data_IF_285589665745
#
_entry.id   IF_285589665745
#
_cell.length_a   1.000
_cell.length_b   1.000
_cell.length_c   1.000
_cell.angle_alpha   90.00
_cell.angle_beta   90.00
_cell.angle_gamma   90.00
#
_symmetry.space_group_name_H-M   'P 1'
#
loop_
_entity.id
_entity.type
_entity.pdbx_description
1 polymer ?
#
# COMPACT_ATOMS: atom_id res chain seq x y z
N UNK A 1 -31.27 11.46 -9.54
CA UNK A 1 -30.21 11.67 -10.76
C UNK A 1 -29.59 13.05 -10.25
N UNK A 2 -29.97 13.86 -9.56
CA UNK A 2 -28.69 15.67 -8.66
C UNK A 2 -28.13 14.55 -7.80
N UNK A 3 -28.65 14.13 -7.08
CA UNK A 3 -28.43 13.51 -5.91
C UNK A 3 -27.29 12.28 -6.39
N UNK A 4 -27.22 11.14 -7.67
CA UNK A 4 -26.28 10.29 -7.84
C UNK A 4 -24.92 11.37 -8.11
N UNK A 5 -25.60 12.48 -8.87
CA UNK A 5 -24.04 13.44 -9.83
C UNK A 5 -23.43 13.50 -8.64
N UNK A 6 -23.92 14.69 -7.38
CA UNK A 6 -23.15 14.80 -6.70
C UNK A 6 -22.81 13.63 -5.58
N UNK A 7 -23.04 12.12 -5.61
CA UNK A 7 -22.53 11.58 -4.53
C UNK A 7 -20.89 11.12 -5.75
N UNK A 8 -21.01 10.81 -7.09
CA UNK A 8 -19.99 10.41 -8.01
C UNK A 8 -18.87 11.89 -7.79
N UNK A 9 -19.38 12.94 -7.85
CA UNK A 9 -18.42 14.39 -7.73
C UNK A 9 -17.31 13.79 -6.55
N UNK A 10 -18.25 13.59 -5.36
CA UNK A 10 -17.91 13.91 -3.82
C UNK A 10 -16.41 12.53 -4.10
N UNK A 11 -17.12 11.66 -4.10
CA UNK A 11 -16.12 10.34 -4.35
C UNK A 11 -14.88 10.51 -5.34
N UNK A 12 -14.77 11.38 -6.78
CA UNK A 12 -13.77 11.66 -7.32
C UNK A 12 -12.86 12.68 -6.76
N UNK A 13 -13.54 13.44 -5.91
CA UNK A 13 -12.85 14.40 -4.86
C UNK A 13 -12.16 13.72 -4.09
N UNK A 14 -12.33 12.79 -3.20
CA UNK A 14 -11.92 12.23 -2.43
C UNK A 14 -10.91 11.42 -3.34
N UNK A 15 -10.71 10.87 -4.24
CA UNK A 15 -10.11 10.05 -4.76
C UNK A 15 -9.08 10.84 -5.13
N UNK A 16 -9.23 11.76 -5.80
CA UNK A 16 -8.51 12.76 -6.55
C UNK A 16 -7.28 13.23 -5.56
N UNK A 17 -8.38 13.53 -4.40
CA UNK A 17 -7.52 14.05 -3.17
C UNK A 17 -6.55 13.09 -2.76
N UNK A 18 -6.68 12.19 -2.84
CA UNK A 18 -5.94 10.44 -2.43
C UNK A 18 -4.92 10.15 -3.21
N UNK A 19 -5.02 10.54 -4.91
CA UNK A 19 -3.74 10.31 -5.89
C UNK A 19 -2.80 11.83 -5.39
N UNK A 20 -3.23 12.84 -4.94
CA UNK A 20 -2.42 14.10 -4.82
C UNK A 20 -1.34 14.03 -4.11
N UNK A 21 -1.92 13.44 -2.57
CA UNK A 21 -1.71 13.91 -1.12
C UNK A 21 -1.19 12.31 -0.67
N UNK A 22 -1.93 11.00 -0.73
CA UNK A 22 -1.83 9.50 -0.35
C UNK A 22 -2.77 10.05 0.75
N UNK A 23 -2.27 8.85 2.17
CA UNK A 23 -2.94 9.32 3.41
C UNK A 23 -2.56 10.51 4.03
N UNK A 24 -4.07 11.10 4.89
CA UNK A 24 -3.66 12.02 5.79
C UNK A 24 -2.40 12.12 6.37
N UNK A 25 -1.75 13.07 6.84
CA UNK A 25 -0.45 12.94 7.19
C UNK A 25 -0.59 13.94 9.00
N UNK A 26 -1.56 15.05 9.10
CA UNK A 26 -1.55 15.76 10.11
C UNK A 26 -3.49 16.16 10.32
N UNK A 27 -3.82 16.52 11.41
CA UNK A 27 -4.90 17.01 11.57
C UNK A 27 -5.85 17.91 10.23
N UNK A 28 -4.85 18.84 9.60
CA UNK A 28 -5.60 19.82 8.71
C UNK A 28 -6.35 18.89 7.70
N UNK A 29 -4.73 18.01 6.99
CA UNK A 29 -5.46 17.09 5.88
C UNK A 29 -6.92 15.97 6.39
N UNK A 30 -6.95 15.51 7.26
CA UNK A 30 -8.16 15.21 7.63
C UNK A 30 -9.23 15.80 7.86
N UNK A 31 -8.89 17.29 8.45
CA UNK A 31 -9.91 18.29 8.47
C UNK A 31 -10.52 18.62 6.80
N UNK A 32 -9.80 18.77 5.91
CA UNK A 32 -9.94 18.49 4.75
C UNK A 32 -11.07 17.74 4.00
N UNK A 33 -10.29 16.36 4.17
CA UNK A 33 -11.35 15.36 3.37
C UNK A 33 -12.58 15.06 4.57
N UNK A 34 -12.44 15.28 5.79
CA UNK A 34 -13.76 15.27 6.73
C UNK A 34 -15.11 16.53 5.87
N UNK A 35 -14.27 17.84 5.83
CA UNK A 35 -15.36 18.64 4.87
C UNK A 35 -15.86 18.15 3.74
N UNK A 36 -14.77 17.49 2.87
CA UNK A 36 -15.74 16.64 1.83
C UNK A 36 -17.13 15.98 2.49
N UNK A 37 -16.76 15.01 2.95
CA UNK A 37 -17.32 14.17 3.38
C UNK A 37 -18.72 14.61 4.09
N UNK A 38 -18.88 15.81 4.90
CA UNK A 38 -19.26 16.56 5.59
C UNK A 38 -20.80 16.92 4.66
N UNK A 39 -20.35 16.81 3.48
CA UNK A 39 -21.40 17.25 2.56
C UNK A 39 -22.94 16.65 2.49
N UNK A 40 -24.45 17.80 2.13
CA UNK A 40 -25.17 16.99 3.00
C UNK A 40 -25.81 15.80 2.07
N UNK A 41 -25.50 16.35 0.54
CA UNK A 41 -26.07 14.72 0.10
C UNK A 41 -25.71 13.36 0.78
N UNK A 42 -24.53 13.24 1.52
CA UNK A 42 -23.71 12.05 1.90
C UNK A 42 -24.68 11.37 3.23
N UNK A 43 -25.35 12.87 4.09
CA UNK A 43 -26.37 12.71 4.87
C UNK A 43 -27.68 11.64 4.06
N UNK A 44 -28.61 12.97 3.25
CA UNK A 44 -29.63 12.28 2.08
C UNK A 44 -29.41 11.37 1.48
N UNK A 45 -28.42 9.97 1.49
CA UNK A 45 -28.53 9.05 0.33
C UNK A 45 -28.46 7.89 1.59
N UNK A 46 -28.12 8.63 3.18
CA UNK A 46 -28.05 7.21 4.01
C UNK A 46 -29.04 6.31 3.99
N UNK A 47 -30.04 6.53 3.74
CA UNK A 47 -31.56 5.70 3.30
C UNK A 47 -31.71 5.11 1.47
N UNK A 48 -30.67 5.23 0.90
CA UNK A 48 -31.02 5.24 -0.64
C UNK A 48 -30.73 3.68 -1.07
N UNK A 49 -31.71 3.57 -1.66
CA UNK A 49 -32.16 1.68 -2.53
C UNK A 49 -31.34 1.71 -3.71
N UNK A 50 -31.42 2.89 -4.36
CA UNK A 50 -30.80 2.63 -5.75
C UNK A 50 -29.49 2.25 -5.94
N UNK A 51 -28.88 1.35 -6.66
CA UNK A 51 -27.53 1.30 -7.16
C UNK A 51 -26.81 2.30 -7.29
N UNK A 52 -26.90 3.28 -7.92
CA UNK A 52 -25.83 4.20 -7.80
C UNK A 52 -25.97 5.23 -6.64
N UNK A 53 -26.54 5.54 -6.19
CA UNK A 53 -26.90 6.36 -5.11
C UNK A 53 -26.01 5.33 -3.92
N UNK A 54 -25.92 4.31 -3.42
CA UNK A 54 -25.46 3.49 -2.42
C UNK A 54 -23.86 3.04 -3.16
N UNK A 55 -24.06 2.94 -4.35
CA UNK A 55 -22.31 2.68 -5.26
C UNK A 55 -20.93 3.66 -4.78
N UNK A 56 -22.18 4.95 -4.88
CA UNK A 56 -20.66 6.17 -4.74
C UNK A 56 -21.23 6.70 -3.60
N UNK A 57 -22.01 6.67 -2.45
CA UNK A 57 -22.03 6.76 -0.97
C UNK A 57 -20.93 5.74 -0.54
N UNK A 58 -21.05 4.58 -1.20
CA UNK A 58 -20.20 3.38 -0.22
C UNK A 58 -18.36 3.93 -0.91
N UNK A 59 -18.17 4.43 -2.16
CA UNK A 59 -17.06 5.08 -2.82
C UNK A 59 -16.36 5.85 -1.75
N UNK A 60 -17.76 7.03 -1.37
CA UNK A 60 -17.16 8.10 -0.54
C UNK A 60 -16.36 8.01 0.85
N UNK A 61 -17.18 6.91 1.47
CA UNK A 61 -16.64 6.52 2.89
C UNK A 61 -15.79 5.55 2.64
N UNK A 62 -15.50 4.82 1.99
CA UNK A 62 -14.20 3.96 1.82
C UNK A 62 -13.17 4.88 1.70
N UNK A 63 -13.07 6.11 0.38
CA UNK A 63 -11.79 6.56 0.06
C UNK A 63 -11.60 7.50 1.42
N UNK A 64 -12.49 8.23 1.82
CA UNK A 64 -12.15 9.06 3.37
C UNK A 64 -12.13 8.15 4.27
N UNK A 65 -12.35 6.78 4.54
CA UNK A 65 -12.16 5.51 5.63
C UNK A 65 -10.42 5.41 5.24
N UNK A 66 -10.08 5.10 3.90
CA UNK A 66 -8.96 4.68 3.68
C UNK A 66 -7.69 5.89 3.57
N UNK A 67 -8.19 7.02 3.46
CA UNK A 67 -7.12 8.38 3.45
C UNK A 67 -6.95 8.41 4.92
N UNK A 68 -7.63 8.50 5.63
CA UNK A 68 -7.67 8.63 7.13
C UNK A 68 -7.43 7.42 8.46
N UNK A 69 -7.24 6.56 6.89
CA UNK A 69 -6.47 5.35 8.09
C UNK A 69 -7.75 4.51 9.27
N UNK A 70 -8.92 4.78 8.86
CA UNK A 70 -9.90 4.27 9.31
C UNK A 70 -9.56 2.56 8.63
N UNK A 71 -8.98 1.48 8.86
CA UNK A 71 -8.91 0.37 8.20
C UNK A 71 -10.08 -0.57 8.39
N UNK A 72 -11.02 -0.04 9.42
CA UNK A 72 -12.10 -1.44 10.08
C UNK A 72 -13.12 -0.47 8.74
N UNK A 73 -13.14 0.85 8.90
CA UNK A 73 -14.09 1.10 8.02
C UNK A 73 -14.16 1.38 6.68
N UNK A 74 -12.86 1.27 6.33
CA UNK A 74 -12.16 0.97 4.93
C UNK A 74 -12.68 -0.30 4.34
N UNK A 75 -12.66 -1.40 4.89
CA UNK A 75 -13.17 -2.67 4.94
C UNK A 75 -14.32 -2.83 4.96
N UNK A 76 -15.28 -2.40 5.58
CA UNK A 76 -16.82 -2.28 5.65
C UNK A 76 -16.94 -2.06 4.26
N UNK A 77 -16.67 -0.76 3.85
CA UNK A 77 -17.26 -0.20 2.59
C UNK A 77 -17.07 -0.75 1.33
N UNK A 78 -15.75 -1.33 1.18
CA UNK A 78 -15.33 -1.98 0.38
C UNK A 78 -16.17 -3.29 0.25
N UNK A 79 -16.72 -4.07 1.40
CA UNK A 79 -17.71 -5.17 1.66
C UNK A 79 -19.13 -4.50 1.33
N UNK A 80 -19.44 -3.98 1.11
CA UNK A 80 -20.65 -3.16 0.94
C UNK A 80 -20.73 -2.96 -0.54
N UNK A 81 -19.86 -1.86 -1.24
CA UNK A 81 -19.76 -1.88 -2.46
C UNK A 81 -19.65 -3.09 -3.11
N UNK A 82 -18.50 -4.17 -2.81
CA UNK A 82 -18.78 -5.64 -3.54
C UNK A 82 -20.11 -6.16 -3.98
N UNK A 83 -20.81 -5.90 -2.71
CA UNK A 83 -21.91 -6.62 -2.43
C UNK A 83 -23.40 -6.49 -3.16
N UNK A 84 -22.93 -4.89 -3.64
CA UNK A 84 -23.72 -4.52 -4.87
C UNK A 84 -23.91 -5.60 -5.60
N UNK A 85 -22.65 -5.80 -6.64
CA UNK A 85 -22.89 -6.80 -7.04
C UNK A 85 -23.38 -7.91 -7.11
N UNK A 86 -23.39 -8.62 -5.78
CA UNK A 86 -24.44 -10.18 -5.60
C UNK A 86 -25.34 -9.65 -5.38
N UNK A 87 -25.60 -8.26 -4.97
CA UNK A 87 -27.45 -7.59 -4.65
C UNK A 87 -28.18 -7.54 -6.32
N UNK A 88 -27.08 -7.24 -7.35
CA UNK A 88 -27.82 -6.74 -8.69
C UNK A 88 -26.83 -7.52 -9.69
N UNK A 89 -26.42 -8.60 -10.21
CA UNK A 89 -25.48 -9.26 -10.94
C UNK A 89 -25.31 -8.96 -11.80
N UNK A 90 -26.50 -8.12 -12.76
CA UNK A 90 -27.08 -7.84 -14.32
C UNK A 90 -25.44 -6.55 -14.33
N UNK A 91 -25.86 -5.34 -13.04
CA UNK A 91 -24.28 -4.48 -12.99
C UNK A 91 -23.26 -5.25 -13.06
N UNK A 92 -22.86 -6.86 -12.67
CA UNK A 92 -21.14 -6.81 -13.17
C UNK A 92 -20.74 -6.34 -14.64
N UNK A 93 -21.80 -7.05 -15.67
CA UNK A 93 -21.55 -6.47 -16.77
C UNK A 93 -21.72 -4.97 -17.50
N UNK A 94 -22.31 -4.17 -17.07
CA UNK A 94 -22.95 -3.21 -17.02
C UNK A 94 -21.74 -2.02 -16.24
N UNK A 95 -21.49 -2.22 -15.53
CA UNK A 95 -20.38 -1.60 -14.24
C UNK A 95 -19.42 -2.20 -14.10
N UNK A 96 -18.99 -2.72 -14.75
CA UNK A 96 -17.67 -4.07 -14.62
C UNK A 96 -16.17 -3.10 -14.35
N UNK A 97 -16.10 -1.75 -14.77
CA UNK A 97 -14.65 -0.85 -14.17
C UNK A 97 -15.41 -0.22 -12.83
N UNK A 98 -16.66 -0.47 -12.14
CA UNK A 98 -16.69 -0.53 -10.89
C UNK A 98 -16.66 -1.61 -10.14
N UNK A 99 -16.98 -2.89 -10.74
CA UNK A 99 -16.52 -4.14 -9.49
C UNK A 99 -15.29 -4.47 -9.89
N UNK A 100 -14.04 -4.04 -10.75
CA UNK A 100 -13.11 -4.14 -10.98
C UNK A 100 -11.90 -3.78 -9.68
N UNK A 101 -12.55 -2.02 -9.47
CA UNK A 101 -12.57 -1.71 -8.56
C UNK A 101 -12.52 -1.58 -7.36
N UNK A 102 -13.82 -2.45 -7.32
CA UNK A 102 -14.54 -2.94 -5.32
C UNK A 102 -13.98 -4.39 -5.46
N UNK A 103 -13.33 -5.01 -5.92
CA UNK A 103 -12.64 -5.98 -5.71
C UNK A 103 -11.49 -5.95 -5.38
N UNK A 104 -10.32 -5.10 -6.18
CA UNK A 104 -9.30 -4.46 -5.87
C UNK A 104 -9.16 -3.59 -4.27
N UNK A 105 -10.31 -2.78 -3.96
CA UNK A 105 -9.97 -2.02 -2.57
C UNK A 105 -10.53 -3.43 -1.52
N UNK A 106 -11.44 -4.37 -1.67
CA UNK A 106 -11.59 -5.37 -0.85
C UNK A 106 -10.72 -5.96 -0.79
N UNK A 107 -9.33 -6.52 -1.74
CA UNK A 107 -8.70 -7.58 -1.53
C UNK A 107 -7.36 -6.44 -0.78
N UNK A 108 -7.08 -5.04 -1.17
CA UNK A 108 -6.33 -4.18 -0.24
C UNK A 108 -6.68 -4.01 1.02
N UNK A 109 -7.96 -4.01 1.32
CA UNK A 109 -8.43 -3.91 2.91
C UNK A 109 -8.23 -5.07 3.78
N UNK A 110 -8.34 -6.41 2.91
CA UNK A 110 -8.15 -7.25 3.56
C UNK A 110 -6.41 -7.48 3.80
N UNK A 111 -5.77 -7.26 2.95
CA UNK A 111 -4.22 -7.12 3.09
C UNK A 111 -3.62 -5.89 4.44
N UNK A 112 -4.51 -5.01 4.17
CA UNK A 112 -4.06 -3.61 5.33
C UNK A 112 -4.39 -4.43 6.89
N UNK A 113 -5.73 -5.12 6.74
CA UNK A 113 -5.89 -5.41 8.29
C UNK A 113 -5.36 -7.19 8.33
N UNK A 114 -4.53 -7.36 7.12
CA UNK A 114 -4.59 -8.83 7.88
C UNK A 114 -5.12 -10.41 7.49
N UNK A 115 -6.30 -10.11 7.13
CA UNK A 115 -7.04 -10.76 6.79
C UNK A 115 -7.05 -11.96 6.15
N UNK A 116 -5.85 -13.21 6.37
CA UNK A 116 -5.42 -13.78 5.60
C UNK A 116 -6.11 -14.82 4.57
N UNK A 117 -7.05 -15.41 5.37
CA UNK A 117 -8.12 -16.40 4.64
C UNK A 117 -9.44 -15.65 3.55
N UNK A 118 -9.46 -13.97 3.92
CA UNK A 118 -10.71 -13.21 2.67
C UNK A 118 -9.87 -12.76 2.10
N UNK A 119 -8.64 -12.49 2.50
CA UNK A 119 -7.18 -11.69 1.46
C UNK A 119 -7.42 -13.26 0.52
N UNK A 120 -7.26 -14.83 0.71
CA UNK A 120 -6.79 -15.08 -0.44
C UNK A 120 -7.90 -15.77 -1.57
N UNK A 121 -9.39 -15.94 -0.41
CA UNK A 121 -10.60 -15.79 -0.93
C UNK A 121 -10.92 -15.33 -2.13
N UNK A 122 -11.05 -13.47 -1.37
CA UNK A 122 -11.53 -12.93 -2.52
C UNK A 122 -10.25 -12.69 -3.50
N UNK A 123 -8.98 -12.69 -3.71
CA UNK A 123 -7.75 -13.33 -4.84
C UNK A 123 -8.69 -14.25 -5.75
N UNK A 124 -9.02 -15.22 -5.21
CA UNK A 124 -9.71 -16.31 -5.97
C UNK A 124 -10.86 -15.92 -7.11
N UNK A 125 -11.57 -15.07 -6.21
CA UNK A 125 -12.65 -14.33 -6.95
C UNK A 125 -12.59 -14.02 -8.04
N UNK A 126 -11.60 -12.68 -7.80
CA UNK A 126 -11.04 -11.86 -8.18
C UNK A 126 -9.88 -12.62 -9.92
N UNK A 127 -9.42 -13.28 -9.58
CA UNK A 127 -8.70 -14.34 -10.65
C UNK A 127 -9.52 -14.59 -11.89
N UNK A 128 -11.23 -15.75 -10.62
CA UNK A 128 -12.13 -16.25 -11.94
C UNK A 128 -12.78 -15.14 -12.52
N UNK A 129 -13.20 -13.74 -11.86
CA UNK A 129 -13.27 -12.37 -13.25
C UNK A 129 -12.52 -12.41 -13.98
N UNK A 130 -11.19 -12.63 -14.11
CA UNK A 130 -9.98 -12.05 -15.02
C UNK A 130 -10.81 -12.74 -16.34
N UNK A 131 -10.96 -14.37 -15.66
CA UNK A 131 -11.11 -14.98 -16.86
C UNK A 131 -12.54 -15.03 -17.94
N UNK A 132 -13.23 -13.89 -17.60
CA UNK A 132 -14.64 -13.35 -18.21
C UNK A 132 -14.69 -12.79 -19.51
N UNK A 133 -15.54 -13.08 -20.09
CA UNK A 133 -15.53 -12.10 -21.52
C UNK A 133 -15.70 -10.83 -20.74
N UNK A 134 -16.20 -10.25 -20.21
CA UNK A 134 -16.53 -8.65 -19.62
C UNK A 134 -15.21 -8.30 -19.33
N UNK A 135 -14.00 -9.05 -18.60
CA UNK A 135 -12.50 -8.36 -18.55
C UNK A 135 -12.08 -9.24 -19.94
N UNK A 136 -11.78 -9.66 -20.62
CA UNK A 136 -11.10 -10.80 -21.90
C UNK A 136 -11.15 -9.37 -23.19
N UNK A 137 -12.66 -9.60 -23.15
CA UNK A 137 -13.11 -8.77 -24.76
C UNK A 137 -12.98 -7.13 -24.31
N UNK A 138 -12.43 -6.63 -23.47
CA UNK A 138 -12.81 -5.01 -23.08
C UNK A 138 -11.31 -4.82 -22.71
N UNK A 139 -10.20 -3.86 -23.53
CA UNK A 139 -9.27 -4.07 -23.48
C UNK A 139 -8.44 -2.90 -21.73
N UNK A 140 -9.54 -2.34 -22.06
CA UNK A 140 -9.54 -1.34 -20.58
C UNK A 140 -9.55 -2.02 -19.46
N UNK A 141 -10.53 -2.75 -19.17
CA UNK A 141 -10.87 -4.17 -18.48
C UNK A 141 -10.06 -4.81 -17.98
N UNK A 142 -9.35 -5.49 -18.71
CA UNK A 142 -8.03 -6.45 -19.31
C UNK A 142 -6.73 -5.62 -18.36
N UNK A 143 -6.42 -4.25 -18.94
CA UNK A 143 -5.60 -3.92 -18.07
C UNK A 143 -5.68 -3.09 -17.23
N UNK A 144 -6.81 -2.79 -16.30
CA UNK A 144 -7.15 -2.50 -15.06
C UNK A 144 -7.50 -3.34 -13.82
N UNK A 145 -7.71 -4.82 -14.81
CA UNK A 145 -7.35 -5.92 -13.81
C UNK A 145 -6.02 -6.61 -13.53
N UNK A 146 -5.35 -6.83 -14.92
CA UNK A 146 -3.95 -6.88 -14.55
C UNK A 146 -3.47 -6.08 -13.52
N UNK A 147 -3.57 -4.57 -13.56
CA UNK A 147 -2.48 -3.67 -12.68
C UNK A 147 -3.56 -4.34 -10.68
N UNK A 148 -4.22 -4.44 -10.71
CA UNK A 148 -5.10 -4.64 -9.42
C UNK A 148 -4.34 -6.25 -9.12
N UNK A 149 -4.91 -6.88 -9.98
CA UNK A 149 -4.33 -8.44 -9.21
C UNK A 149 -2.91 -8.68 -9.56
N UNK A 150 -2.18 -8.22 -10.01
CA UNK A 150 -0.72 -8.08 -10.09
C UNK A 150 -0.25 -7.39 -8.72
N UNK A 151 -0.93 -6.23 -8.33
CA UNK A 151 -0.97 -6.08 -7.03
C UNK A 151 -1.26 -6.46 -5.88
N UNK A 152 -2.44 -7.66 -6.10
CA UNK A 152 -2.83 -8.08 -4.99
C UNK A 152 -2.13 -9.43 -4.92
N UNK A 153 -1.26 -10.25 -5.70
CA UNK A 153 -0.22 -11.14 -6.05
C UNK A 153 1.06 -10.49 -5.52
N UNK A 154 1.19 -9.62 -5.63
CA UNK A 154 2.50 -9.17 -5.06
C UNK A 154 2.26 -8.68 -3.27
N UNK A 155 1.61 -8.42 -3.04
CA UNK A 155 0.77 -8.30 -1.52
C UNK A 155 0.72 -9.75 -1.11
N UNK A 156 0.17 -10.66 -1.41
CA UNK A 156 0.13 -11.68 -0.94
C UNK A 156 1.66 -12.73 -0.65
N UNK A 157 2.82 -12.51 -1.54
CA UNK A 157 4.32 -12.42 -0.85
C UNK A 157 4.56 -11.71 0.07
N UNK A 158 3.95 -10.68 0.50
CA UNK A 158 4.39 -9.71 1.60
C UNK A 158 3.74 -10.61 2.83
N UNK A 159 2.40 -11.03 2.76
CA UNK A 159 1.66 -11.34 3.59
C UNK A 159 2.40 -12.68 4.33
N UNK A 160 3.05 -13.61 3.26
CA UNK A 160 3.37 -14.85 3.52
C UNK A 160 4.52 -15.10 3.96
N UNK A 161 5.71 -13.85 3.81
CA UNK A 161 6.69 -14.19 3.75
C UNK A 161 7.50 -14.70 2.57
N UNK A 162 7.27 -14.66 1.67
CA UNK A 162 7.10 -15.45 0.17
C UNK A 162 8.26 -15.04 -0.39
N UNK A 163 8.62 -13.90 -0.46
CA UNK A 163 9.66 -12.82 -1.06
C UNK A 163 10.13 -13.32 -2.34
N UNK A 164 11.31 -14.68 -2.04
CA UNK A 164 11.37 -15.15 -3.25
C UNK A 164 11.02 -15.48 -3.91
N UNK A 165 9.92 -16.37 -3.81
CA UNK A 165 8.67 -16.59 -4.56
C UNK A 165 8.61 -15.47 -5.73
N UNK A 166 7.84 -14.34 -5.12
CA UNK A 166 7.59 -13.91 -5.64
C UNK A 166 8.16 -12.92 -6.47
N UNK A 167 9.53 -13.23 -6.66
CA UNK A 167 10.24 -12.82 -8.24
C UNK A 167 9.75 -13.57 -9.02
N UNK A 168 9.25 -14.94 -9.61
CA UNK A 168 8.74 -15.20 -10.39
C UNK A 168 7.81 -14.33 -11.59
N UNK A 169 7.17 -13.92 -10.23
CA UNK A 169 5.88 -12.40 -11.02
C UNK A 169 7.04 -11.70 -11.63
N UNK A 170 7.99 -11.23 -11.76
CA UNK A 170 8.73 -10.13 -11.67
C UNK A 170 8.70 -9.61 -13.81
N UNK A 171 9.34 -11.25 -14.42
CA UNK A 171 9.63 -10.81 -15.94
C UNK A 171 8.42 -10.23 -15.99
N UNK A 172 7.14 -11.37 -15.76
CA UNK A 172 5.68 -11.17 -16.38
C UNK A 172 5.15 -9.73 -16.28
N UNK A 173 5.45 -9.29 -15.25
CA UNK A 173 5.03 -8.41 -14.82
C UNK A 173 5.53 -6.66 -15.40
N UNK A 174 6.81 -6.96 -15.60
CA UNK A 174 7.97 -5.77 -16.15
C UNK A 174 7.46 -6.05 -18.02
N UNK A 175 7.17 -7.20 -18.71
CA UNK A 175 6.51 -7.44 -20.35
C UNK A 175 5.25 -6.70 -20.28
N UNK A 176 4.08 -6.91 -19.53
CA UNK A 176 2.98 -6.18 -19.49
C UNK A 176 3.12 -4.87 -19.20
N UNK A 177 3.83 -3.93 -18.27
CA UNK A 177 3.93 -2.59 -18.12
C UNK A 177 4.78 -2.54 -19.56
N UNK A 178 5.91 -3.02 -20.23
CA UNK A 178 6.08 -2.38 -21.58
C UNK A 178 4.58 -2.55 -22.57
N UNK A 179 4.22 -3.46 -22.46
CA UNK A 179 2.84 -4.06 -23.70
C UNK A 179 1.83 -2.88 -23.39
N UNK A 180 1.65 -2.46 -21.83
CA UNK A 180 0.30 -1.63 -21.95
C UNK A 180 1.16 -0.50 -21.49
N UNK A 181 2.33 0.24 -21.90
CA UNK A 181 2.70 1.85 -21.58
C UNK A 181 2.30 2.64 -21.51
N UNK A 182 1.27 2.70 -23.24
CA UNK A 182 0.89 3.89 -23.51
C UNK A 182 -0.85 3.66 -23.00
N UNK A 183 -0.96 2.77 -22.43
CA UNK A 183 -2.58 2.99 -21.47
C UNK A 183 -2.11 2.79 -20.05
N UNK A 184 -1.08 3.02 -19.37
CA UNK A 184 -0.77 2.93 -18.10
C UNK A 184 -0.51 4.39 -17.83
N UNK A 185 -1.35 4.26 -16.59
CA UNK A 185 -0.56 6.15 -15.81
C UNK A 185 0.79 5.34 -15.38
N UNK A 186 1.49 6.56 -15.46
CA UNK A 186 3.02 6.40 -15.04
C UNK A 186 2.89 5.85 -13.27
N UNK A 187 2.20 6.72 -12.60
CA UNK A 187 1.98 6.64 -11.08
C UNK A 187 1.92 4.96 -11.18
N UNK A 188 1.25 4.30 -11.79
CA UNK A 188 0.70 2.95 -11.51
C UNK A 188 2.43 1.78 -11.40
N UNK A 189 2.96 2.20 -12.59
CA UNK A 189 4.46 2.03 -13.15
C UNK A 189 5.24 2.37 -11.80
N UNK A 190 5.40 3.67 -11.30
CA UNK A 190 6.23 3.44 -10.06
C UNK A 190 5.67 3.02 -9.08
N UNK A 191 4.20 2.62 -8.61
CA UNK A 191 3.97 1.74 -7.51
C UNK A 191 4.44 0.29 -7.91
N UNK A 192 4.59 -0.21 -8.84
CA UNK A 192 5.00 -1.76 -9.33
C UNK A 192 6.76 -1.49 -8.95
N UNK A 193 7.36 -0.66 -9.43
CA UNK A 193 8.75 -0.56 -9.18
C UNK A 193 8.70 -0.53 -7.81
N UNK A 194 8.05 0.04 -6.60
CA UNK A 194 8.38 -0.15 -5.31
C UNK A 194 8.23 -1.36 -5.11
N UNK A 195 7.42 -2.24 -5.08
CA UNK A 195 6.69 -3.51 -5.03
C UNK A 195 7.19 -4.34 -5.03
N UNK A 196 8.41 -4.90 -6.42
CA UNK A 196 9.71 -5.27 -6.60
C UNK A 196 10.56 -4.95 -6.01
N UNK A 197 10.74 -3.82 -5.79
CA UNK A 197 12.10 -3.03 -4.87
C UNK A 197 11.84 -3.75 -3.38
N UNK A 198 10.78 -3.75 -2.83
CA UNK A 198 10.83 -4.78 -1.74
C UNK A 198 10.45 -6.22 -1.56
N UNK A 199 10.34 -6.36 -2.77
CA UNK A 199 10.80 -8.47 -2.94
C UNK A 199 11.81 -8.58 -3.14
N UNK A 200 13.01 -7.69 -3.92
CA UNK A 200 14.01 -8.04 -3.82
C UNK A 200 15.16 -7.84 -2.29
N UNK A 201 14.44 -6.65 -1.92
CA UNK A 201 14.82 -6.64 -0.58
C UNK A 201 14.53 -7.71 0.70
N UNK A 202 13.43 -7.74 0.86
CA UNK A 202 12.87 -8.64 1.70
C UNK A 202 13.27 -10.33 1.38
N UNK A 203 13.71 -10.41 -0.10
CA UNK A 203 14.42 -11.71 -0.57
C UNK A 203 16.00 -11.50 -0.48
N UNK A 204 16.51 -10.61 0.30
CA UNK A 204 18.21 -10.12 0.65
C UNK A 204 19.12 -9.93 -0.91
N UNK A 205 18.13 -9.25 -1.52
CA UNK A 205 18.64 -8.87 -2.58
C UNK A 205 18.88 -7.79 -2.90
N UNK A 206 19.50 -6.60 -2.05
CA UNK A 206 19.34 -5.24 -1.88
C UNK A 206 20.07 -4.51 -3.08
N UNK A 207 21.16 -4.95 -3.97
CA UNK A 207 21.65 -4.17 -4.86
C UNK A 207 20.32 -4.31 -6.17
N UNK A 208 19.37 -5.15 -6.39
CA UNK A 208 18.55 -5.44 -7.54
C UNK A 208 17.37 -4.32 -6.73
N UNK A 209 17.18 -4.46 -5.50
CA UNK A 209 16.32 -3.34 -4.85
C UNK A 209 16.22 -2.18 -5.00
N UNK A 210 17.55 -1.17 -4.72
CA UNK A 210 18.28 -0.36 -5.46
C UNK A 210 18.33 -0.18 -6.40
N UNK A 211 18.74 -1.07 -7.11
CA UNK A 211 18.50 -0.67 -9.27
C UNK A 211 17.04 -0.19 -9.07
N UNK A 212 15.39 -0.96 -8.93
CA UNK A 212 14.03 -0.44 -8.86
C UNK A 212 14.27 0.87 -8.11
N UNK A 213 14.66 1.06 -7.05
CA UNK A 213 14.42 2.49 -6.03
C UNK A 213 14.54 3.49 -6.82
N UNK A 214 15.69 3.22 -7.59
CA UNK A 214 16.19 4.43 -8.77
C UNK A 214 15.57 5.26 -9.69
N UNK A 215 14.62 3.82 -10.26
CA UNK A 215 13.99 4.39 -11.44
C UNK A 215 12.65 5.18 -10.64
N UNK A 216 12.67 5.04 -9.37
CA UNK A 216 11.50 5.97 -8.41
C UNK A 216 11.88 6.85 -9.04
N UNK A 217 13.29 6.95 -7.56
CA UNK A 217 14.19 8.28 -7.11
C UNK A 217 14.34 9.12 -8.44
N UNK A 218 14.90 8.91 -9.10
CA UNK A 218 15.13 9.60 -10.38
C UNK A 218 14.41 10.04 -11.72
N UNK A 219 13.20 10.21 -10.91
CA UNK A 219 12.13 10.18 -11.83
C UNK A 219 12.17 11.91 -11.79
N UNK A 220 11.29 12.43 -12.63
CA UNK A 220 11.65 14.04 -13.08
C UNK A 220 10.09 15.11 -12.78
N UNK A 221 9.14 13.62 -12.89
CA UNK A 221 8.11 14.58 -12.96
C UNK A 221 7.19 14.47 -11.22
N UNK A 222 6.41 15.58 -11.56
CA UNK A 222 5.29 15.37 -9.97
C UNK A 222 4.75 14.14 -9.87
N UNK A 223 5.60 13.14 -8.78
CA UNK A 223 5.30 12.26 -8.11
C UNK A 223 4.58 12.21 -6.62
N UNK A 224 3.75 11.47 -6.52
CA UNK A 224 2.97 11.36 -5.46
C UNK A 224 3.79 11.22 -3.93
N UNK A 225 3.87 12.60 -3.30
CA UNK A 225 4.97 12.80 -2.03
C UNK A 225 5.43 11.68 -1.08
N UNK A 226 4.62 10.55 -0.59
CA UNK A 226 4.45 9.82 0.00
C UNK A 226 5.80 8.39 -0.70
N UNK A 227 5.09 8.19 -1.39
CA UNK A 227 6.24 7.36 -2.51
C UNK A 227 7.22 7.88 -2.80
N UNK A 228 7.69 9.03 -2.80
CA UNK A 228 9.20 9.57 -3.09
C UNK A 228 9.95 9.36 -1.52
N UNK A 229 9.15 9.69 -0.61
CA UNK A 229 9.75 9.17 0.61
C UNK A 229 10.20 8.10 0.97
N UNK A 230 9.26 7.14 0.64
CA UNK A 230 9.16 5.91 1.08
C UNK A 230 10.24 5.10 0.55
N UNK A 231 10.29 5.62 -0.56
CA UNK A 231 11.42 4.96 -1.88
C UNK A 231 12.87 5.24 -1.38
N UNK A 232 12.89 6.26 -1.01
CA UNK A 232 14.15 7.02 -0.69
C UNK A 232 14.72 6.57 0.62
N UNK A 233 13.54 5.93 1.93
CA UNK A 233 13.89 5.57 3.17
C UNK A 233 14.52 4.36 3.14
N UNK A 234 13.49 2.96 1.94
CA UNK A 234 14.08 1.93 1.58
C UNK A 234 15.01 2.11 0.68
N UNK A 235 15.50 2.83 0.10
CA UNK A 235 17.40 2.88 -0.56
C UNK A 235 18.09 3.30 0.73
N UNK A 236 18.07 4.02 1.79
CA UNK A 236 18.59 4.58 2.63
C UNK A 236 19.16 2.83 3.41
N UNK A 237 17.94 2.28 3.65
CA UNK A 237 17.80 0.99 4.53
C UNK A 237 18.85 -0.19 3.52
N UNK A 238 18.71 -0.21 1.85
CA UNK A 238 19.12 -1.13 1.50
C UNK A 238 20.48 -0.58 0.64
N UNK A 239 21.35 0.63 1.02
CA UNK A 239 22.55 0.24 1.41
C UNK A 239 23.05 0.53 2.50
N UNK A 240 22.43 0.90 3.54
CA UNK A 240 23.03 0.09 5.03
C UNK A 240 23.07 -1.30 5.11
N UNK A 241 22.04 -2.24 4.71
CA UNK A 241 22.66 -3.58 4.15
C UNK A 241 23.50 -4.02 3.29
N UNK A 242 24.04 -3.22 2.50
CA UNK A 242 25.03 -3.22 1.66
C UNK A 242 26.41 -2.99 2.75
N UNK A 243 26.05 -2.36 3.56
CA UNK A 243 27.36 -2.14 4.39
C UNK A 243 28.12 -0.30 3.60
N UNK A 244 27.09 0.00 2.53
CA UNK A 244 27.74 1.51 1.84
C UNK A 244 27.81 2.21 2.35
N UNK A 245 28.42 2.50 3.56
CA UNK A 245 28.04 3.65 4.56
C UNK A 245 29.32 4.72 4.41
N UNK A 246 30.24 4.63 3.40
CA UNK A 246 30.57 6.01 3.14
C UNK A 246 29.71 7.17 2.26
N UNK A 247 28.71 6.36 1.44
CA UNK A 247 27.86 6.75 0.86
C UNK A 247 26.56 7.65 1.50
N UNK A 248 26.41 6.79 2.69
CA UNK A 248 25.04 7.16 3.13
C UNK A 248 25.38 7.95 4.61
N UNK A 249 26.36 8.53 4.56
CA UNK A 249 26.57 10.01 5.22
C UNK A 249 25.76 11.07 4.12
N UNK A 250 26.03 11.13 3.01
CA UNK A 250 25.74 12.35 2.29
C UNK A 250 24.27 11.37 1.86
N UNK A 251 23.59 10.43 1.41
CA UNK A 251 22.31 10.08 1.42
C UNK A 251 21.29 10.98 2.78
N UNK A 252 21.69 10.39 3.50
CA UNK A 252 20.53 10.84 4.77
C UNK A 252 20.81 11.96 4.81
N UNK A 253 21.59 13.19 4.84
CA UNK A 253 21.24 14.26 4.80
C UNK A 253 20.34 14.89 3.40
N UNK A 254 20.26 14.33 2.61
CA UNK A 254 19.62 14.69 1.35
C UNK A 254 18.40 13.97 1.40
N UNK A 255 18.05 12.98 1.97
CA UNK A 255 16.49 12.55 2.08
C UNK A 255 15.94 13.11 3.21
N UNK A 256 16.74 13.45 4.34
CA UNK A 256 16.33 14.21 5.37
C UNK A 256 15.37 15.57 4.85
N UNK A 257 16.79 16.00 4.26
CA UNK A 257 16.28 17.30 3.47
C UNK A 257 14.47 17.46 2.86
N UNK A 258 14.85 16.15 1.42
CA UNK A 258 13.71 15.89 1.00
C UNK A 258 12.45 15.81 1.87
N UNK A 259 12.62 14.62 2.84
CA UNK A 259 11.48 14.14 3.38
C UNK A 259 10.62 15.65 4.57
N UNK A 260 11.83 16.14 4.63
CA UNK A 260 11.04 17.65 5.59
C UNK A 260 10.90 18.85 4.92
N UNK A 261 11.46 19.00 3.64
CA UNK A 261 10.35 20.05 2.55
C UNK A 261 8.86 19.27 2.15
N UNK A 262 9.06 17.71 2.35
CA UNK A 262 7.96 17.58 1.87
C UNK A 262 6.61 17.10 2.36
N UNK A 263 6.89 17.71 3.86
CA UNK A 263 6.13 17.76 5.39
C UNK A 263 5.65 16.43 5.64
N UNK A 264 6.75 14.91 5.39
CA UNK A 264 6.48 13.66 5.78
C UNK A 264 6.99 12.78 6.60
N UNK A 265 7.64 13.71 7.37
CA UNK A 265 8.65 13.33 8.53
C UNK A 265 7.87 13.32 9.96
N UNK A 266 7.07 12.37 10.28
CA UNK A 266 6.68 11.48 11.30
C UNK A 266 7.62 11.44 12.51
N UNK A 267 7.11 11.13 13.52
CA UNK A 267 8.24 10.39 14.82
C UNK A 267 8.88 9.29 14.20
N UNK A 268 8.13 8.36 13.29
CA UNK A 268 8.80 7.19 13.32
C UNK A 268 9.57 7.43 12.24
N UNK A 269 9.80 8.32 11.10
CA UNK A 269 10.77 8.61 10.34
C UNK A 269 12.10 9.35 11.13
N UNK A 270 11.81 10.30 12.01
CA UNK A 270 12.30 10.85 12.89
C UNK A 270 13.60 9.81 13.71
N UNK A 271 13.18 9.04 14.47
CA UNK A 271 13.75 7.46 14.90
C UNK A 271 14.32 6.97 14.31
N UNK A 272 14.28 6.38 12.93
CA UNK A 272 15.27 5.98 11.53
C UNK A 272 16.45 6.55 11.58
N UNK A 273 15.65 8.07 11.34
CA UNK A 273 16.92 9.03 10.39
C UNK A 273 17.78 8.64 12.22
N UNK A 274 17.33 9.07 13.18
CA UNK A 274 18.34 9.25 14.41
C UNK A 274 19.26 7.73 14.57
N UNK A 275 18.45 6.90 14.45
CA UNK A 275 19.21 5.63 14.51
C UNK A 275 20.34 5.38 13.46
N UNK A 276 19.87 5.51 12.05
CA UNK A 276 21.24 5.09 10.93
C UNK A 276 21.93 6.19 10.88
N UNK A 277 21.83 7.65 11.16
CA UNK A 277 22.97 8.63 11.31
C UNK A 277 24.04 7.80 13.03
N UNK A 278 23.36 7.33 14.07
CA UNK A 278 24.44 6.77 15.17
C UNK A 278 24.79 5.41 14.87
N UNK A 279 23.86 4.59 13.84
CA UNK A 279 24.55 3.74 13.73
C UNK A 279 26.06 3.51 13.24
N UNK A 280 26.59 4.14 11.87
CA UNK A 280 27.71 4.84 11.51
C UNK A 280 28.91 4.40 12.51
N UNK A 281 28.92 4.76 13.70
CA UNK A 281 29.93 4.50 15.13
C UNK A 281 29.64 3.81 15.86
N UNK A 282 28.79 2.91 15.96
CA UNK A 282 28.69 1.86 16.56
C UNK A 282 29.34 0.40 16.13
N UNK A 283 30.18 -0.31 17.24
CA UNK A 283 30.69 -1.66 16.48
C UNK A 283 29.65 -2.38 16.65
N UNK A 284 30.46 -3.41 15.45
CA UNK A 284 28.73 -4.40 15.53
C UNK A 284 28.80 -5.25 16.34
N UNK A 285 29.37 -5.62 17.76
CA UNK A 285 29.24 -6.42 18.74
C UNK A 285 28.38 -5.13 19.56
N UNK A 286 27.50 -4.02 19.62
CA UNK A 286 27.14 -3.20 20.32
C UNK A 286 25.82 -2.47 19.28
N UNK A 287 25.33 -3.23 18.20
CA UNK A 287 24.65 -3.26 17.04
C UNK A 287 23.16 -3.78 17.55
N UNK A 288 22.91 -4.92 18.10
CA UNK A 288 21.75 -5.54 18.30
C UNK A 288 21.18 -4.47 19.46
N UNK A 289 21.89 -4.30 20.63
CA UNK A 289 21.00 -3.33 21.76
C UNK A 289 20.67 -2.03 20.93
N UNK A 290 21.37 -1.65 19.92
CA UNK A 290 20.64 -0.44 18.77
C UNK A 290 19.00 -0.39 18.53
N UNK A 291 19.00 -1.56 17.33
CA UNK A 291 18.24 -2.17 17.17
C UNK A 291 16.86 -2.73 17.98
N UNK A 292 17.27 -3.24 18.74
CA UNK A 292 16.33 -3.70 20.13
C UNK A 292 15.63 -2.03 20.54
N UNK A 293 16.52 -1.20 20.82
CA UNK A 293 16.34 0.41 21.31
C UNK A 293 15.45 0.54 20.31
N UNK A 294 15.72 0.90 18.79
CA UNK A 294 14.36 1.46 17.93
C UNK A 294 13.54 0.55 17.73
N UNK A 295 13.50 -0.67 18.16
CA UNK A 295 12.17 -1.68 17.82
C UNK A 295 11.08 -0.96 19.22
N UNK A 296 11.66 -0.85 20.04
CA UNK A 296 11.32 -0.48 21.38
C UNK A 296 10.43 1.01 21.22
N UNK A 297 10.93 2.05 20.85
CA UNK A 297 10.68 3.46 20.40
C UNK A 297 9.39 3.20 19.31
N UNK A 298 9.87 2.55 18.60
CA UNK A 298 8.60 2.07 17.12
C UNK A 298 7.32 1.75 17.39
N UNK A 299 7.11 0.52 17.92
CA UNK A 299 5.94 -0.37 18.76
C UNK A 299 4.92 0.25 18.99
N UNK A 300 5.15 1.13 20.05
CA UNK A 300 3.86 2.10 20.62
C UNK A 300 3.25 2.82 18.99
N UNK A 301 3.98 3.10 18.60
CA UNK A 301 3.46 4.07 17.30
C UNK A 301 2.59 3.56 16.69
N UNK A 302 3.04 2.08 15.86
CA UNK A 302 2.17 1.68 15.46
C UNK A 302 0.98 1.57 15.47
N UNK A 303 0.21 1.99 16.67
CA UNK A 303 -1.28 2.23 17.14
C UNK A 303 -1.86 3.70 17.10
N UNK A 304 -0.96 4.72 16.76
CA UNK A 304 -1.11 5.96 16.81
C UNK A 304 -1.83 5.93 15.09
N UNK A 305 -2.64 6.30 15.17
CA UNK A 305 -3.29 6.86 13.80
C UNK A 305 -2.45 7.52 12.58
N UNK A 306 -1.74 8.90 13.10
CA UNK A 306 -1.31 9.59 12.45
C UNK A 306 0.18 9.21 12.34
N UNK A 307 1.07 8.20 12.87
CA UNK A 307 1.68 7.71 12.91
C UNK A 307 1.97 5.96 11.97
N UNK A 308 1.13 5.87 11.96
CA UNK A 308 0.72 4.28 11.58
C UNK A 308 1.25 4.42 9.79
N UNK A 309 1.41 5.42 9.27
CA UNK A 309 0.99 5.56 7.57
C UNK A 309 2.74 5.27 7.64
N UNK A 310 3.49 5.35 8.31
CA UNK A 310 4.95 4.78 8.01
C UNK A 310 4.73 3.33 8.04
N UNK A 311 4.42 2.64 8.57
CA UNK A 311 4.33 1.07 8.72
C UNK A 311 3.26 0.47 7.53
N UNK A 312 2.61 1.30 6.73
CA UNK A 312 2.45 1.01 5.33
C UNK A 312 2.89 0.68 4.61
N UNK A 313 3.89 1.51 3.84
CA UNK A 313 4.91 1.22 3.15
C UNK A 313 5.85 0.60 3.76
N UNK A 314 6.72 0.30 4.37
CA UNK A 314 7.50 -0.56 4.92
C UNK A 314 7.50 -1.48 6.57
N UNK A 315 7.64 -2.73 6.22
CA UNK A 315 7.43 -3.13 7.32
C UNK A 315 9.06 -3.53 8.12
N UNK A 316 9.14 -1.80 8.94
CA UNK A 316 10.34 -1.70 9.31
C UNK A 316 10.61 -2.61 10.65
N UNK A 317 9.28 -2.83 11.21
CA UNK A 317 9.31 -3.78 12.49
C UNK A 317 9.72 -5.04 12.39
N UNK A 318 8.99 -5.71 11.08
CA UNK A 318 9.86 -7.17 10.70
C UNK A 318 11.41 -7.38 10.03
N UNK A 319 11.80 -5.85 9.41
CA UNK A 319 13.26 -5.62 9.12
C UNK A 319 14.07 -5.63 10.69
N UNK A 320 13.65 -5.02 11.44
CA UNK A 320 14.61 -5.05 13.13
C UNK A 320 14.67 -6.46 13.86
N UNK A 321 13.16 -7.12 13.90
CA UNK A 321 13.49 -8.53 13.62
C UNK A 321 13.91 -9.06 13.57
N UNK A 322 14.72 -8.80 12.49
CA UNK A 322 15.88 -10.26 11.00
C UNK A 322 16.65 -9.61 11.71
N UNK A 323 17.19 -8.02 12.55
CA UNK A 323 18.58 -8.21 12.76
C UNK A 323 18.73 -8.62 14.35
N UNK A 324 17.71 -8.44 14.70
CA UNK A 324 18.08 -8.92 16.54
C UNK A 324 17.78 -10.25 16.67
N UNK A 325 17.57 -10.86 15.65
CA UNK A 325 17.34 -12.43 16.00
C UNK A 325 18.62 -13.05 14.83
N UNK A 326 18.91 -12.37 13.96
CA UNK A 326 20.03 -12.32 12.93
C UNK A 326 19.12 -13.84 12.32
N UNK A 327 18.47 -13.54 11.69
CA UNK A 327 17.74 -14.18 10.41
C UNK A 327 17.39 -13.09 9.38
N UNK A 328 17.20 -13.89 8.01
CA UNK A 328 16.55 -13.11 6.83
C UNK A 328 14.90 -12.64 7.34
N UNK A 329 14.63 -11.54 6.80
CA UNK A 329 13.65 -10.55 6.86
C UNK A 329 12.28 -11.94 6.64
N UNK A 330 12.50 -12.48 4.98
CA UNK A 330 11.39 -13.53 4.36
C UNK A 330 10.73 -13.99 5.73
N UNK A 331 11.80 -14.68 6.27
CA UNK A 331 11.66 -16.17 6.99
C UNK A 331 11.13 -15.55 8.46
N UNK A 332 11.73 -14.50 9.22
CA UNK A 332 10.51 -13.53 10.18
C UNK A 332 8.88 -13.58 9.78
N UNK A 333 8.67 -12.78 8.48
CA UNK A 333 7.82 -12.64 7.74
C UNK A 333 6.62 -14.19 8.00
N UNK A 334 7.63 -14.64 7.54
CA UNK A 334 6.80 -15.99 7.18
C UNK A 334 6.56 -16.90 8.51
N UNK A 335 7.58 -16.97 9.62
CA UNK A 335 6.70 -17.14 10.79
C UNK A 335 5.99 -16.39 11.27
N UNK A 336 5.61 -15.40 11.49
CA UNK A 336 4.25 -13.99 11.54
C UNK A 336 2.99 -14.92 11.25
N UNK A 337 2.63 -15.27 9.93
CA UNK A 337 1.82 -15.73 9.08
C UNK A 337 1.90 -17.01 9.43
N UNK A 338 2.79 -17.90 9.67
CA UNK A 338 2.01 -19.09 10.07
C UNK A 338 1.57 -19.61 11.41
N UNK A 339 1.90 -18.63 12.77
CA UNK A 339 1.42 -18.55 14.03
C UNK A 339 0.34 -18.25 13.74
N UNK A 340 -0.02 -16.53 12.87
CA UNK A 340 -1.37 -15.91 12.44
C UNK A 340 -2.56 -17.10 12.22
N UNK A 341 -2.14 -17.89 11.23
CA UNK A 341 -2.35 -19.44 10.85
C UNK A 341 -3.21 -19.92 11.87
N UNK A 342 -2.29 -20.64 12.37
CA UNK A 342 -2.45 -21.70 13.67
C UNK A 342 -3.40 -20.66 14.60
N UNK A 343 -3.47 -19.62 14.99
CA UNK A 343 -4.22 -19.33 15.71
C UNK A 343 -5.79 -19.17 15.27
N UNK A 344 -5.69 -18.61 14.12
CA UNK A 344 -7.60 -18.64 13.48
C UNK A 344 -7.54 -20.13 13.10
N UNK A 345 -7.32 -20.88 13.33
CA UNK A 345 -7.26 -22.57 13.46
C UNK A 345 -7.83 -23.39 14.67
N UNK A 346 -7.52 -22.65 15.46
CA UNK A 346 -7.31 -22.94 17.09
C UNK A 346 -8.56 -22.45 17.57
N UNK A 347 -9.30 -21.44 17.29
CA UNK A 347 -10.54 -21.20 16.99
C UNK A 347 -11.72 -21.39 16.29
#
# INVERSE_FOLDING_TARGET
LALISTLSDLSLQLYSWYIRHGHARNAADTAEVDAILGHEAVTDAADAKGFYERLYLYQCYCWHAFITQNLLMYYRYCQKWVALFDIEPKMVGIETAHYIKGLHNLVSAHFDLRNYQKFNETIGVFEAFMETPEVQQNKNNLIQTFIYLNTARLNKHFLEGSFTKGLELVPYIEEKLTEYELYLDRHRVLVFYYKIASLYFGSGDFGRSIDYLNKIINWKVDLRTDLQCYARLLHLIAHYELGNFELMEYLLKSVYRFMYKMQNLSTVEEEIFRFLRRSFKVSPKQMKPQFEALLASLLPLEKNRLESRAFMYLDIISWLESKIHNQPVQQIIRQKYLEAKRSTEAI
#
